data_IF_495706998222
#
_entry.id   IF_495706998222
#
_cell.length_a   1.000
_cell.length_b   1.000
_cell.length_c   1.000
_cell.angle_alpha   90.00
_cell.angle_beta   90.00
_cell.angle_gamma   90.00
#
_symmetry.space_group_name_H-M   'P 1'
#
loop_
_entity.id
_entity.type
_entity.pdbx_description
1 polymer ?
#
# COMPACT_ATOMS: atom_id res chain seq x y z
N UNK A 1 16.41 52.86 45.02
CA UNK A 1 14.52 52.79 45.34
C UNK A 1 13.78 52.69 44.13
N UNK A 2 12.90 52.12 44.35
CA UNK A 2 11.82 51.53 43.80
C UNK A 2 11.06 52.01 43.13
N UNK A 3 10.58 52.32 41.47
CA UNK A 3 8.87 52.06 41.67
C UNK A 3 8.63 51.94 40.17
N UNK A 4 7.66 50.71 40.29
CA UNK A 4 6.93 49.24 39.45
C UNK A 4 5.70 50.69 39.58
N UNK A 5 4.45 51.02 38.58
CA UNK A 5 3.38 51.27 38.52
C UNK A 5 2.41 50.60 37.69
N UNK A 6 2.35 49.68 37.95
CA UNK A 6 1.31 48.60 37.68
C UNK A 6 -0.65 49.31 37.71
N UNK A 7 -1.06 49.04 36.79
CA UNK A 7 -3.12 49.18 37.12
C UNK A 7 -3.22 50.65 36.84
N UNK A 8 -3.77 50.53 35.15
CA UNK A 8 -5.42 51.63 34.85
C UNK A 8 -5.99 50.55 34.34
N UNK A 9 -6.87 49.15 34.88
CA UNK A 9 -8.69 49.29 35.02
C UNK A 9 -8.92 49.48 32.96
N UNK A 10 -9.69 48.60 32.60
CA UNK A 10 -10.85 47.82 32.61
C UNK A 10 -11.71 48.74 31.83
N UNK A 11 -12.11 47.55 30.74
CA UNK A 11 -13.10 48.41 29.97
C UNK A 11 -13.79 46.98 28.87
N UNK A 12 -15.01 46.94 28.46
CA UNK A 12 -15.23 46.10 28.19
C UNK A 12 -15.49 45.82 26.41
N UNK A 13 -15.45 44.28 26.16
CA UNK A 13 -15.72 43.90 24.85
C UNK A 13 -17.13 43.97 24.19
N UNK A 14 -17.22 44.69 23.24
CA UNK A 14 -18.61 44.94 22.24
C UNK A 14 -17.84 44.28 21.40
N UNK A 15 -18.96 43.33 20.57
CA UNK A 15 -19.17 42.35 19.38
C UNK A 15 -19.92 43.61 18.54
N UNK A 16 -19.20 43.13 17.53
CA UNK A 16 -19.92 43.42 15.73
C UNK A 16 -20.78 42.67 15.74
N UNK A 17 -22.37 42.65 15.47
CA UNK A 17 -23.13 42.01 14.05
C UNK A 17 -22.89 42.13 12.83
N UNK A 18 -22.54 41.14 12.07
CA UNK A 18 -22.69 41.53 10.60
C UNK A 18 -23.85 40.56 10.37
N UNK A 19 -25.06 41.68 9.60
CA UNK A 19 -26.41 40.90 9.18
C UNK A 19 -25.69 40.98 7.52
N UNK A 20 -26.27 39.78 6.82
CA UNK A 20 -26.05 39.03 5.64
C UNK A 20 -27.58 38.87 5.39
N UNK A 21 -28.04 39.38 4.34
CA UNK A 21 -29.63 39.50 3.72
C UNK A 21 -29.85 37.72 3.13
N UNK A 22 -30.81 37.46 4.03
CA UNK A 22 -31.39 35.95 3.65
C UNK A 22 -31.80 35.70 2.36
N UNK A 23 -31.54 35.58 0.86
CA UNK A 23 -32.30 35.14 0.07
C UNK A 23 -32.90 34.14 -0.45
N UNK A 24 -34.43 34.02 0.01
CA UNK A 24 -35.36 32.73 0.02
C UNK A 24 -35.09 32.37 -1.53
N UNK A 25 -34.53 31.17 -2.30
CA UNK A 25 -35.40 30.19 -3.03
C UNK A 25 -36.45 29.83 -2.91
N UNK A 26 -37.62 29.31 -3.43
CA UNK A 26 -38.36 28.82 -3.47
C UNK A 26 -38.20 27.63 -4.41
N UNK A 27 -39.06 26.19 -3.89
CA UNK A 27 -39.04 25.15 -4.00
C UNK A 27 -40.34 25.48 -4.96
N UNK A 28 -40.88 25.15 -5.50
CA UNK A 28 -41.74 24.90 -7.00
C UNK A 28 -41.89 23.33 -7.15
N UNK A 29 -43.23 22.60 -6.19
CA UNK A 29 -43.42 21.12 -6.54
C UNK A 29 -44.30 21.49 -7.43
N UNK A 30 -44.29 20.76 -8.84
CA UNK A 30 -44.86 20.17 -9.82
C UNK A 30 -45.77 18.75 -9.41
N UNK A 31 -46.95 18.83 -9.12
CA UNK A 31 -47.80 17.65 -9.41
C UNK A 31 -48.21 16.69 -10.96
N UNK A 32 -47.73 15.75 -11.48
CA UNK A 32 -48.03 15.19 -12.04
C UNK A 32 -48.84 13.93 -12.28
N UNK A 33 -49.34 13.38 -12.48
CA UNK A 33 -49.88 11.63 -11.82
C UNK A 33 -49.97 11.19 -13.58
N UNK A 34 -49.38 9.72 -13.84
CA UNK A 34 -50.16 9.34 -14.66
C UNK A 34 -49.57 7.43 -13.89
N UNK A 35 -50.56 6.39 -13.64
CA UNK A 35 -50.90 5.00 -13.29
C UNK A 35 -50.02 4.19 -14.82
N UNK A 36 -49.72 3.00 -13.96
CA UNK A 36 -49.92 2.05 -14.86
C UNK A 36 -49.87 0.58 -13.98
N UNK A 37 -50.99 0.05 -13.43
CA UNK A 37 -50.98 -0.96 -13.11
C UNK A 37 -49.78 -2.60 -14.09
N UNK A 38 -49.26 -3.14 -13.08
CA UNK A 38 -48.73 -4.51 -13.66
C UNK A 38 -48.72 -5.71 -12.23
N UNK A 39 -49.67 -6.17 -12.24
CA UNK A 39 -49.99 -7.85 -11.37
C UNK A 39 -49.20 -8.45 -12.25
N UNK A 40 -47.91 -9.04 -11.25
CA UNK A 40 -47.16 -10.53 -11.49
C UNK A 40 -47.56 -11.40 -10.42
N UNK A 41 -47.73 -12.38 -10.73
CA UNK A 41 -48.55 -13.85 -10.03
C UNK A 41 -47.27 -14.04 -9.74
N UNK A 42 -47.74 -14.44 -8.31
CA UNK A 42 -47.06 -15.55 -7.33
C UNK A 42 -46.91 -17.03 -8.07
N UNK A 43 -45.64 -17.37 -8.48
CA UNK A 43 -45.30 -18.90 -8.47
C UNK A 43 -44.71 -19.58 -7.55
N UNK A 44 -44.99 -20.09 -7.29
CA UNK A 44 -44.34 -22.06 -6.04
C UNK A 44 -43.96 -22.96 -6.62
N UNK A 45 -42.78 -23.40 -6.09
CA UNK A 45 -42.71 -24.64 -6.79
C UNK A 45 -43.01 -25.70 -5.46
N UNK A 46 -43.58 -26.83 -5.92
CA UNK A 46 -43.70 -27.94 -4.89
C UNK A 46 -42.82 -28.85 -5.43
N UNK A 47 -42.33 -29.53 -5.11
CA UNK A 47 -41.28 -30.76 -5.02
C UNK A 47 -42.06 -32.13 -4.72
N UNK A 48 -42.21 -33.11 -5.74
CA UNK A 48 -42.03 -34.55 -5.24
C UNK A 48 -41.63 -35.39 -6.24
N UNK A 49 -40.40 -36.49 -5.95
CA UNK A 49 -40.26 -37.64 -6.90
C UNK A 49 -41.15 -38.62 -6.89
N UNK A 50 -41.58 -39.87 -7.90
CA UNK A 50 -41.14 -40.88 -7.80
C UNK A 50 -40.98 -41.67 -9.30
N UNK A 51 -40.06 -41.87 -10.21
CA UNK A 51 -40.15 -43.30 -11.18
C UNK A 51 -39.76 -44.58 -10.65
N UNK A 52 -40.91 -45.37 -10.52
CA UNK A 52 -40.86 -46.65 -10.49
C UNK A 52 -40.52 -47.22 -11.50
N UNK A 53 -39.54 -48.47 -11.20
CA UNK A 53 -38.99 -49.67 -12.03
C UNK A 53 -39.70 -50.33 -12.35
N UNK A 54 -40.03 -51.16 -13.51
CA UNK A 54 -40.63 -52.08 -13.64
C UNK A 54 -40.04 -52.75 -15.24
N UNK A 55 -39.51 -53.90 -15.18
CA UNK A 55 -38.94 -55.07 -16.06
C UNK A 55 -40.26 -55.76 -16.54
N UNK A 56 -40.48 -56.15 -18.18
CA UNK A 56 -41.29 -57.28 -18.51
C UNK A 56 -40.38 -57.53 -19.97
N UNK A 57 -39.92 -58.26 -20.08
CA UNK A 57 -39.88 -59.26 -21.36
C UNK A 57 -40.07 -58.69 -22.64
N UNK A 58 -39.46 -58.67 -23.58
CA UNK A 58 -39.98 -58.55 -25.13
C UNK A 58 -39.62 -60.28 -25.65
N UNK A 59 -40.30 -60.83 -26.58
CA UNK A 59 -40.38 -62.29 -26.94
C UNK A 59 -39.81 -62.06 -28.52
N UNK A 60 -38.81 -63.14 -28.59
CA UNK A 60 -38.27 -63.03 -29.88
C UNK A 60 -38.68 -63.24 -31.43
N UNK A 61 -38.34 -62.42 -32.00
CA UNK A 61 -38.60 -63.39 -33.63
C UNK A 61 -37.46 -62.48 -34.46
N UNK A 62 -36.37 -63.69 -34.68
CA UNK A 62 -34.95 -62.85 -35.74
C UNK A 62 -34.91 -63.24 -37.00
N UNK A 63 -34.01 -62.23 -37.29
CA UNK A 63 -33.31 -62.84 -38.75
C UNK A 63 -31.62 -62.05 -38.51
N UNK A 64 -30.66 -63.46 -39.19
CA UNK A 64 -29.49 -63.05 -39.62
C UNK A 64 -28.69 -62.35 -40.19
N UNK A 65 -27.72 -61.16 -39.74
CA UNK A 65 -26.62 -60.64 -41.02
C UNK A 65 -25.40 -60.92 -40.30
N UNK A 66 -24.78 -60.58 -41.48
CA UNK A 66 -23.01 -60.99 -40.83
C UNK A 66 -22.08 -59.82 -40.33
N UNK A 67 -21.01 -60.10 -39.86
CA UNK A 67 -20.07 -59.77 -38.67
C UNK A 67 -19.37 -58.44 -38.76
N UNK A 68 -19.66 -57.82 -38.05
CA UNK A 68 -18.36 -56.62 -37.89
C UNK A 68 -17.44 -56.99 -36.59
N UNK A 69 -16.07 -56.59 -36.31
CA UNK A 69 -15.04 -56.68 -35.53
C UNK A 69 -15.27 -55.87 -34.43
N UNK A 70 -14.96 -56.47 -32.80
CA UNK A 70 -15.58 -55.94 -31.75
C UNK A 70 -13.74 -54.89 -31.34
N UNK A 71 -13.80 -53.53 -32.10
CA UNK A 71 -12.26 -52.66 -31.52
C UNK A 71 -12.59 -52.34 -29.61
N UNK A 72 -12.13 -53.25 -29.09
CA UNK A 72 -12.22 -52.70 -27.95
C UNK A 72 -10.78 -51.30 -28.00
N UNK A 73 -11.71 -50.24 -27.94
CA UNK A 73 -10.56 -49.39 -26.77
C UNK A 73 -10.64 -49.35 -25.75
N UNK A 74 -9.32 -49.77 -25.50
CA UNK A 74 -8.99 -49.13 -23.93
C UNK A 74 -8.93 -47.78 -24.01
N UNK A 75 -10.36 -47.13 -23.23
CA UNK A 75 -9.96 -45.65 -22.41
C UNK A 75 -9.26 -45.94 -21.28
N UNK A 76 -7.48 -45.93 -21.40
CA UNK A 76 -6.92 -45.65 -19.93
C UNK A 76 -7.10 -44.45 -18.99
N UNK A 77 -8.10 -44.71 -18.79
CA UNK A 77 -8.22 -43.18 -18.07
C UNK A 77 -7.38 -43.06 -16.90
N UNK A 78 -5.93 -42.70 -17.07
CA UNK A 78 -5.23 -42.08 -16.09
C UNK A 78 -5.79 -40.95 -14.74
N UNK A 79 -5.49 -41.81 -13.84
CA UNK A 79 -6.26 -40.87 -13.03
C UNK A 79 -6.11 -39.56 -12.65
N UNK A 80 -4.52 -39.13 -12.68
CA UNK A 80 -3.49 -38.13 -11.72
C UNK A 80 -3.12 -37.07 -13.05
N UNK A 81 -4.09 -36.44 -13.34
CA UNK A 81 -3.93 -35.32 -14.08
C UNK A 81 -5.35 -34.19 -13.54
N UNK A 82 -5.77 -34.17 -12.26
CA UNK A 82 -5.82 -32.81 -11.46
C UNK A 82 -5.08 -31.67 -11.79
N UNK A 83 -5.68 -30.84 -13.08
CA UNK A 83 -4.66 -29.53 -13.66
C UNK A 83 -5.09 -28.87 -12.06
N UNK A 84 -3.57 -28.67 -11.67
CA UNK A 84 -3.47 -27.61 -10.50
C UNK A 84 -4.05 -26.35 -10.83
N UNK A 85 -5.15 -25.49 -10.78
CA UNK A 85 -5.47 -24.91 -10.56
C UNK A 85 -4.96 -23.63 -10.05
N UNK A 86 -4.05 -22.76 -11.52
CA UNK A 86 -3.15 -21.36 -11.09
C UNK A 86 -3.81 -20.58 -9.76
N UNK A 87 -2.69 -20.44 -8.77
CA UNK A 87 -3.54 -19.63 -7.79
C UNK A 87 -3.26 -17.88 -8.45
N UNK A 88 -4.23 -17.20 -7.97
CA UNK A 88 -4.27 -15.08 -8.19
C UNK A 88 -2.91 -14.87 -7.96
N UNK A 89 -1.94 -15.52 -7.00
CA UNK A 89 -1.11 -15.01 -6.72
C UNK A 89 0.11 -14.90 -8.09
N UNK A 90 -0.25 -16.94 -8.75
CA UNK A 90 0.46 -17.06 -9.54
C UNK A 90 0.31 -15.98 -10.95
N UNK A 91 -1.04 -16.41 -11.10
CA UNK A 91 -1.93 -15.09 -11.93
C UNK A 91 -1.56 -13.99 -12.42
N UNK A 92 -1.52 -12.86 -10.63
CA UNK A 92 -0.85 -11.76 -10.35
C UNK A 92 0.44 -11.91 -10.77
N UNK A 93 1.19 -12.57 -10.92
CA UNK A 93 2.69 -12.57 -11.12
C UNK A 93 2.94 -12.42 -12.51
N UNK A 94 2.04 -12.68 -13.55
CA UNK A 94 2.50 -12.39 -14.97
C UNK A 94 2.01 -11.13 -15.55
N UNK A 95 1.62 -10.20 -14.49
CA UNK A 95 1.39 -8.74 -15.24
C UNK A 95 1.78 -7.95 -14.35
N UNK A 96 1.97 -7.98 -12.91
CA UNK A 96 3.02 -7.23 -11.98
C UNK A 96 3.90 -8.07 -10.95
N UNK A 97 4.84 -7.08 -11.17
CA UNK A 97 5.92 -7.47 -9.95
C UNK A 97 5.84 -7.67 -8.30
N UNK A 98 5.26 -8.67 -7.60
CA UNK A 98 5.11 -8.46 -6.33
C UNK A 98 5.89 -8.38 -5.36
N UNK A 99 5.68 -7.11 -4.51
CA UNK A 99 6.91 -7.14 -3.46
C UNK A 99 6.31 -7.35 -2.11
N UNK A 100 6.75 -7.97 -1.63
CA UNK A 100 6.93 -7.93 0.16
C UNK A 100 6.68 -7.02 1.25
N UNK A 101 5.19 -6.48 1.64
CA UNK A 101 5.36 -5.71 3.28
C UNK A 101 5.32 -6.22 4.75
N UNK A 102 6.71 -6.41 5.11
CA UNK A 102 6.98 -7.35 6.00
C UNK A 102 8.17 -6.54 6.66
N UNK A 103 8.56 -6.67 8.28
CA UNK A 103 10.00 -6.73 8.46
C UNK A 103 10.15 -8.33 9.10
N UNK A 104 9.19 -8.89 8.70
CA UNK A 104 9.32 -10.36 9.20
C UNK A 104 10.25 -10.77 7.94
N UNK A 105 11.24 -11.49 8.32
CA UNK A 105 12.23 -11.55 6.59
C UNK A 105 11.97 -13.24 6.83
N UNK A 106 11.28 -13.73 7.64
CA UNK A 106 11.40 -15.39 7.69
C UNK A 106 10.07 -15.44 7.00
N UNK A 107 9.00 -14.40 7.29
CA UNK A 107 7.97 -15.24 6.14
C UNK A 107 7.95 -14.34 4.68
N UNK A 108 9.48 -14.12 4.23
CA UNK A 108 9.05 -13.36 3.07
C UNK A 108 9.67 -14.56 2.18
N UNK A 109 10.63 -15.90 2.56
CA UNK A 109 10.73 -17.03 1.82
C UNK A 109 9.74 -17.83 1.02
N UNK A 110 8.21 -17.60 2.03
CA UNK A 110 7.37 -18.37 1.25
C UNK A 110 6.58 -17.90 -0.36
N UNK A 111 6.94 -16.67 -0.47
CA UNK A 111 6.20 -16.29 -1.62
C UNK A 111 7.17 -15.98 -2.40
N UNK A 112 8.14 -16.08 -2.36
CA UNK A 112 9.21 -15.65 -3.43
C UNK A 112 9.20 -14.22 -4.05
N UNK A 113 9.08 -13.27 -3.35
CA UNK A 113 9.00 -12.13 -4.12
C UNK A 113 10.23 -11.14 -4.57
N UNK A 114 10.00 -10.18 -5.79
CA UNK A 114 11.69 -9.80 -6.01
C UNK A 114 12.10 -8.59 -5.04
N UNK A 115 10.98 -7.87 -4.55
CA UNK A 115 11.67 -6.89 -3.86
C UNK A 115 10.84 -6.60 -2.33
N UNK A 116 11.18 -6.02 -1.68
CA UNK A 116 10.60 -5.49 -0.14
C UNK A 116 10.33 -4.84 0.30
N UNK A 117 9.58 -4.35 1.19
CA UNK A 117 8.95 -2.69 1.62
C UNK A 117 9.23 -3.27 3.21
N UNK A 118 9.75 -2.16 4.02
CA UNK A 118 9.36 -1.84 5.15
C UNK A 118 9.08 -0.59 5.56
N UNK A 119 8.79 -0.36 6.97
CA UNK A 119 8.13 0.84 7.55
C UNK A 119 8.69 0.73 9.05
N UNK A 120 8.46 2.19 9.56
CA UNK A 120 8.55 2.09 11.06
C UNK A 120 7.85 1.40 11.93
N UNK A 121 6.76 1.28 12.06
CA UNK A 121 5.52 0.25 12.33
C UNK A 121 6.13 -1.13 11.99
N UNK A 122 6.71 -1.93 11.03
CA UNK A 122 6.77 -3.20 10.62
C UNK A 122 7.92 -3.42 10.90
N UNK A 123 9.09 -2.73 11.56
CA UNK A 123 10.19 -2.94 12.20
C UNK A 123 9.90 -2.94 13.55
N UNK A 124 9.46 -2.19 14.41
CA UNK A 124 9.22 -2.09 15.48
C UNK A 124 8.34 -3.65 16.29
N UNK A 125 7.67 -3.85 14.98
CA UNK A 125 6.50 -5.12 14.88
C UNK A 125 7.54 -5.90 15.06
N UNK A 126 8.64 -6.46 14.37
CA UNK A 126 9.82 -7.42 13.96
C UNK A 126 10.40 -7.30 15.37
N UNK A 127 11.31 -6.25 16.21
CA UNK A 127 11.99 -6.03 16.78
C UNK A 127 11.41 -6.16 18.07
N UNK A 128 10.36 -6.70 18.48
CA UNK A 128 9.63 -7.46 19.74
C UNK A 128 9.59 -8.81 19.44
N UNK A 129 10.18 -9.46 18.26
CA UNK A 129 10.04 -10.84 18.15
C UNK A 129 11.24 -11.26 19.04
N UNK A 130 11.31 -12.43 19.07
CA UNK A 130 12.38 -13.52 19.90
C UNK A 130 13.11 -13.41 19.03
N UNK A 131 12.75 -14.05 18.13
CA UNK A 131 13.38 -14.73 16.96
C UNK A 131 14.83 -13.09 16.29
N UNK A 132 14.16 -12.23 16.59
CA UNK A 132 15.14 -10.99 16.05
C UNK A 132 15.50 -10.04 17.03
N UNK A 133 15.98 -10.88 18.54
CA UNK A 133 16.40 -10.20 19.96
C UNK A 133 18.11 -9.76 19.07
N UNK A 134 18.60 -10.62 18.44
CA UNK A 134 20.31 -11.07 18.27
C UNK A 134 20.33 -9.36 16.98
N UNK A 135 19.44 -9.07 16.07
CA UNK A 135 19.59 -8.00 15.79
C UNK A 135 19.26 -6.51 16.43
N UNK A 136 18.59 -6.49 17.31
CA UNK A 136 18.64 -5.36 18.22
C UNK A 136 19.47 -5.25 19.00
N UNK A 137 20.25 -6.34 19.93
CA UNK A 137 21.15 -6.41 20.19
C UNK A 137 22.54 -5.72 19.74
N UNK A 138 23.11 -6.40 18.47
CA UNK A 138 24.14 -5.80 18.04
C UNK A 138 23.94 -4.28 17.41
N UNK A 139 22.89 -4.19 17.21
CA UNK A 139 22.46 -2.52 16.97
C UNK A 139 22.44 -1.75 18.37
N UNK A 140 22.33 -2.22 19.67
CA UNK A 140 22.36 -1.60 21.17
C UNK A 140 24.06 -1.64 20.83
N UNK A 141 25.22 -2.80 20.82
CA UNK A 141 25.97 -2.76 20.96
C UNK A 141 26.85 -1.81 19.62
N UNK A 142 26.62 -1.58 18.76
CA UNK A 142 27.17 -0.75 17.46
C UNK A 142 27.06 0.84 18.18
N UNK A 143 25.68 1.17 18.81
CA UNK A 143 25.36 2.43 18.84
C UNK A 143 26.17 2.77 20.40
N UNK A 144 26.02 1.66 21.19
CA UNK A 144 26.97 2.30 22.70
C UNK A 144 28.48 2.43 22.18
N UNK A 145 28.98 1.61 21.30
CA UNK A 145 30.77 1.66 21.04
C UNK A 145 30.80 2.84 19.87
N UNK A 146 29.86 3.56 19.50
CA UNK A 146 30.00 4.51 18.57
C UNK A 146 30.45 5.71 19.67
N UNK A 147 29.88 5.83 20.94
CA UNK A 147 29.96 6.64 21.72
C UNK A 147 29.14 8.12 21.62
N UNK A 148 29.40 9.15 22.11
CA UNK A 148 28.11 10.40 22.56
C UNK A 148 27.05 10.59 23.32
N UNK A 149 26.22 11.60 23.04
CA UNK A 149 25.40 11.38 24.32
C UNK A 149 24.52 10.26 24.29
N UNK A 150 23.59 9.85 24.91
CA UNK A 150 22.35 9.38 25.23
C UNK A 150 21.55 9.07 23.25
N UNK A 151 21.42 10.30 23.34
CA UNK A 151 20.43 10.62 21.88
C UNK A 151 21.16 10.35 20.71
N UNK A 152 22.54 10.36 21.02
CA UNK A 152 23.37 10.15 19.67
C UNK A 152 23.60 8.74 19.44
N UNK A 153 23.81 8.24 20.66
CA UNK A 153 24.06 6.72 20.57
C UNK A 153 22.58 6.26 20.23
N UNK A 154 21.40 6.20 20.83
CA UNK A 154 19.96 6.38 20.27
C UNK A 154 19.84 5.78 19.08
N UNK A 155 20.13 7.00 18.05
CA UNK A 155 20.01 7.63 16.93
C UNK A 155 20.42 6.82 16.16
N UNK A 156 22.09 6.30 16.18
CA UNK A 156 22.84 5.44 16.09
C UNK A 156 22.00 3.97 15.81
N UNK A 157 21.72 3.48 17.26
CA UNK A 157 21.21 2.44 17.07
C UNK A 157 20.33 2.26 16.34
N UNK A 158 19.37 3.05 16.00
CA UNK A 158 17.72 3.10 15.20
C UNK A 158 18.31 3.21 13.60
N UNK A 159 19.23 3.56 13.17
CA UNK A 159 19.87 3.74 11.57
C UNK A 159 20.55 1.75 11.74
N UNK A 160 21.27 1.87 12.99
CA UNK A 160 21.77 0.12 12.68
C UNK A 160 20.54 -0.66 12.12
N UNK A 161 19.76 -0.56 13.25
CA UNK A 161 18.82 -1.67 13.03
C UNK A 161 17.48 -1.51 12.11
N UNK A 162 17.50 -0.82 11.62
CA UNK A 162 16.50 -0.93 10.32
C UNK A 162 17.93 -1.32 9.40
N UNK A 163 19.00 -0.75 9.34
CA UNK A 163 19.67 -1.45 8.26
C UNK A 163 19.83 -3.33 8.24
N UNK A 164 20.37 -3.74 9.38
CA UNK A 164 20.51 -4.99 10.00
C UNK A 164 19.41 -5.67 9.57
N UNK A 165 18.15 -5.39 9.07
CA UNK A 165 16.61 -5.78 8.83
C UNK A 165 16.97 -6.02 7.38
N UNK A 166 16.84 -4.62 6.88
CA UNK A 166 17.39 -4.66 5.04
C UNK A 166 18.55 -5.58 4.67
N UNK A 167 19.39 -5.65 5.72
CA UNK A 167 20.34 -6.75 5.29
C UNK A 167 19.77 -8.13 5.42
N UNK A 168 19.44 -8.56 6.67
CA UNK A 168 18.58 -9.64 6.40
C UNK A 168 17.65 -10.24 5.52
N UNK A 169 16.75 -8.99 4.89
CA UNK A 169 16.07 -8.81 3.98
C UNK A 169 16.64 -9.28 2.72
N UNK A 170 17.46 -8.70 2.13
CA UNK A 170 18.58 -8.97 1.15
C UNK A 170 19.48 -9.92 0.91
N UNK A 171 19.94 -11.18 1.51
CA UNK A 171 19.58 -12.44 1.84
C UNK A 171 18.46 -13.41 1.18
N UNK A 172 17.06 -12.95 1.41
CA UNK A 172 15.87 -13.87 0.93
C UNK A 172 15.68 -13.38 -0.19
N UNK A 173 15.60 -12.19 -1.16
CA UNK A 173 15.00 -11.72 -2.08
C UNK A 173 16.14 -11.30 -3.13
N UNK A 174 15.85 -11.14 -3.97
CA UNK A 174 16.70 -10.92 -5.36
C UNK A 174 17.21 -9.71 -6.35
N UNK A 175 15.70 -8.36 -5.45
CA UNK A 175 15.76 -7.10 -5.78
C UNK A 175 16.37 -6.15 -4.89
N UNK A 176 15.63 -5.67 -4.28
CA UNK A 176 16.14 -4.16 -3.57
C UNK A 176 14.80 -4.32 -2.16
N UNK A 177 15.39 -3.54 -1.53
CA UNK A 177 14.68 -3.39 0.09
C UNK A 177 14.39 -1.58 0.31
N UNK A 178 13.51 -1.23 0.61
CA UNK A 178 12.63 -0.06 1.36
C UNK A 178 13.03 0.06 2.53
N UNK A 179 13.83 0.93 3.13
CA UNK A 179 14.26 1.50 4.27
C UNK A 179 13.80 2.61 4.71
N UNK A 180 13.48 2.98 5.35
CA UNK A 180 12.88 4.46 5.61
C UNK A 180 12.87 5.27 6.59
N UNK A 181 12.93 6.83 5.96
CA UNK A 181 13.96 7.73 6.88
C UNK A 181 13.15 7.95 8.14
N UNK A 182 13.56 8.32 8.86
CA UNK A 182 13.05 8.85 10.65
C UNK A 182 11.98 9.35 10.18
N UNK A 183 10.42 9.85 10.19
CA UNK A 183 9.13 10.32 9.89
C UNK A 183 9.02 12.29 10.54
N UNK A 184 9.67 12.18 11.52
CA UNK A 184 10.29 13.33 12.18
C UNK A 184 10.83 14.53 11.57
N UNK A 185 11.75 13.88 10.57
CA UNK A 185 12.06 14.48 9.55
C UNK A 185 11.14 15.27 8.43
N UNK A 186 10.08 14.42 8.32
CA UNK A 186 9.03 14.95 6.96
C UNK A 186 9.30 16.28 6.47
N UNK A 187 9.35 17.62 7.24
CA UNK A 187 9.47 18.83 7.02
C UNK A 187 10.58 19.27 7.05
N UNK A 188 11.79 18.36 6.79
CA UNK A 188 12.72 19.00 7.11
C UNK A 188 13.58 18.20 5.74
N UNK A 189 13.75 19.24 4.52
CA UNK A 189 14.51 18.55 3.42
C UNK A 189 16.05 18.11 4.05
N UNK A 190 17.00 18.97 4.29
CA UNK A 190 18.54 18.83 4.41
C UNK A 190 18.58 17.60 5.49
N UNK A 191 17.59 18.03 6.63
CA UNK A 191 17.75 16.28 7.35
C UNK A 191 17.49 14.87 6.65
N UNK A 192 16.52 15.07 6.40
CA UNK A 192 16.19 13.87 5.26
C UNK A 192 17.14 13.23 4.49
N UNK A 193 17.83 14.31 3.54
CA UNK A 193 18.90 14.15 2.78
C UNK A 193 20.16 13.61 3.31
N UNK A 194 20.48 13.75 5.00
CA UNK A 194 21.74 13.39 5.41
C UNK A 194 21.49 12.79 6.02
N UNK A 195 20.01 12.11 6.22
CA UNK A 195 19.86 11.08 6.89
C UNK A 195 19.52 9.86 5.83
N UNK A 196 18.90 9.89 5.03
CA UNK A 196 19.16 8.84 3.98
C UNK A 196 20.54 8.87 3.22
N UNK A 197 21.75 9.63 3.32
CA UNK A 197 23.28 9.20 2.45
C UNK A 197 23.64 9.19 4.07
N UNK A 198 23.31 8.93 5.34
CA UNK A 198 23.92 7.86 6.92
C UNK A 198 22.96 6.69 6.06
N UNK A 199 22.11 6.53 6.10
CA UNK A 199 21.77 4.96 5.96
C UNK A 199 22.13 3.82 4.63
N UNK A 200 22.16 5.36 3.42
CA UNK A 200 23.14 4.13 2.32
C UNK A 200 24.61 3.76 2.54
N UNK A 201 25.31 4.68 3.31
CA UNK A 201 26.80 4.62 4.02
C UNK A 201 26.58 3.51 4.77
N UNK A 202 25.70 3.14 5.76
CA UNK A 202 25.77 1.83 6.85
C UNK A 202 25.14 0.38 5.70
N UNK A 203 24.96 0.83 4.50
CA UNK A 203 24.75 -0.63 3.62
C UNK A 203 26.20 -0.76 2.92
N UNK A 204 26.45 0.40 2.58
CA UNK A 204 27.88 -0.08 1.89
C UNK A 204 28.95 -0.24 2.47
N UNK A 205 28.84 0.13 3.82
CA UNK A 205 29.53 -0.59 5.04
C UNK A 205 29.66 -2.00 5.48
N UNK A 206 28.13 -2.49 5.27
CA UNK A 206 28.27 -3.85 4.90
C UNK A 206 28.20 -4.32 3.70
N UNK A 207 28.84 -3.85 2.70
CA UNK A 207 29.07 -4.66 1.30
C UNK A 207 27.78 -4.86 0.27
N UNK A 208 26.69 -3.58 0.94
CA UNK A 208 25.40 -3.72 -0.33
C UNK A 208 26.05 -2.20 -0.84
N UNK A 209 25.61 -2.34 -2.12
CA UNK A 209 25.35 -1.85 -3.11
C UNK A 209 23.70 -0.58 -2.91
N UNK A 210 24.05 1.16 -2.69
CA UNK A 210 22.99 1.66 -2.94
C UNK A 210 22.20 1.27 -4.13
N UNK A 211 22.35 0.76 -5.27
CA UNK A 211 21.38 -0.01 -6.14
C UNK A 211 20.43 -1.24 -5.84
N UNK A 212 20.29 -1.38 -4.71
CA UNK A 212 19.73 -2.07 -3.93
C UNK A 212 18.93 -1.86 -2.93
N UNK A 213 18.96 -0.68 -2.46
CA UNK A 213 18.13 0.03 -1.54
C UNK A 213 17.43 1.17 -2.06
N UNK A 214 16.17 0.90 -1.65
CA UNK A 214 15.41 2.34 -1.39
C UNK A 214 15.28 3.06 -0.52
N UNK A 215 15.51 4.58 -0.29
CA UNK A 215 15.45 5.33 0.82
C UNK A 215 13.99 5.70 0.84
N UNK A 216 13.25 5.33 1.14
CA UNK A 216 11.81 5.78 1.71
C UNK A 216 11.67 7.01 2.53
N UNK A 217 10.94 8.08 1.60
CA UNK A 217 10.64 9.25 2.12
C UNK A 217 9.04 9.39 1.98
N UNK A 218 8.71 10.02 3.41
CA UNK A 218 7.23 11.29 3.72
C UNK A 218 7.19 11.88 2.07
N UNK A 219 5.75 11.75 1.36
CA UNK A 219 5.53 12.57 0.17
C UNK A 219 4.93 14.08 0.37
N UNK A 220 5.68 14.56 1.49
CA UNK A 220 5.68 15.85 1.77
C UNK A 220 5.96 16.67 0.55
N UNK A 221 5.81 18.08 0.54
CA UNK A 221 6.88 18.85 -0.43
C UNK A 221 8.30 18.99 -0.19
N UNK A 222 8.65 18.73 1.10
CA UNK A 222 10.21 18.73 1.72
C UNK A 222 10.44 17.36 1.44
N UNK A 223 9.85 16.19 1.26
CA UNK A 223 10.30 15.26 1.05
C UNK A 223 10.02 14.63 -0.34
N UNK A 224 9.62 14.99 -1.28
CA UNK A 224 9.61 15.33 -2.60
C UNK A 224 10.94 15.62 -3.58
N UNK A 225 11.38 16.83 -2.51
CA UNK A 225 12.23 17.61 -2.99
C UNK A 225 13.48 17.09 -2.36
N UNK A 226 13.67 16.59 -1.13
CA UNK A 226 15.11 15.67 -0.71
C UNK A 226 15.16 14.07 -1.49
N UNK A 227 14.14 13.63 -2.13
CA UNK A 227 13.71 12.75 -3.29
C UNK A 227 14.71 13.06 -4.45
N UNK A 228 14.21 13.98 -4.88
CA UNK A 228 15.02 14.89 -6.05
C UNK A 228 16.15 14.88 -6.12
N UNK A 229 16.75 15.26 -4.77
CA UNK A 229 18.48 15.55 -5.04
C UNK A 229 19.33 14.97 -4.46
N UNK A 230 18.52 13.47 -3.79
CA UNK A 230 19.06 12.17 -3.48
C UNK A 230 19.08 11.41 -4.77
N UNK A 231 18.40 11.49 -5.93
CA UNK A 231 18.41 11.22 -7.16
C UNK A 231 19.34 11.69 -7.98
N UNK A 232 19.11 13.22 -8.25
CA UNK A 232 19.79 13.74 -9.01
C UNK A 232 21.35 13.51 -8.52
N UNK A 233 21.76 14.14 -7.49
CA UNK A 233 23.24 14.45 -7.18
C UNK A 233 23.78 13.77 -6.38
N UNK A 234 23.05 12.71 -5.95
CA UNK A 234 23.69 11.83 -5.36
C UNK A 234 23.46 9.88 -5.52
N UNK A 235 22.74 9.81 -6.63
CA UNK A 235 22.11 8.87 -7.28
C UNK A 235 21.61 7.46 -6.18
N UNK A 236 20.79 7.94 -5.55
CA UNK A 236 20.15 7.31 -4.41
C UNK A 236 18.73 6.94 -4.50
N UNK A 237 18.55 6.25 -4.87
CA UNK A 237 16.98 5.90 -5.40
C UNK A 237 16.59 5.78 -4.39
N UNK A 238 15.50 6.77 -4.47
CA UNK A 238 14.31 6.90 -3.72
C UNK A 238 12.28 6.01 -3.24
N UNK A 239 11.93 5.91 -2.49
CA UNK A 239 10.86 5.50 -2.29
C UNK A 239 9.58 6.57 -2.19
N UNK A 240 8.73 7.03 -2.65
CA UNK A 240 7.94 8.34 -2.28
C UNK A 240 6.51 7.99 -1.61
N UNK A 241 6.80 7.50 0.05
CA UNK A 241 5.63 6.96 0.72
C UNK A 241 4.84 8.03 0.86
N UNK A 242 3.70 7.14 1.91
CA UNK A 242 2.62 8.27 2.47
C UNK A 242 1.69 9.04 1.49
N UNK A 243 1.62 8.94 -0.15
CA UNK A 243 1.17 9.59 -1.36
C UNK A 243 -0.17 8.68 -1.72
N UNK A 244 -1.27 10.03 -1.12
CA UNK A 244 -2.16 10.04 -1.27
C UNK A 244 -3.48 10.85 -2.47
N UNK A 245 -2.96 11.91 -2.64
CA UNK A 245 -3.41 12.96 -3.83
C UNK A 245 -2.50 12.77 -4.86
N UNK A 246 -3.39 13.27 -6.15
CA UNK A 246 -2.86 13.41 -7.46
C UNK A 246 -1.79 14.22 -7.55
N UNK A 247 -1.80 15.61 -6.60
CA UNK A 247 -0.56 16.81 -6.41
C UNK A 247 0.58 16.01 -6.56
N UNK A 248 0.61 14.71 -5.67
CA UNK A 248 1.70 14.56 -4.78
C UNK A 248 2.22 13.56 -5.83
N UNK A 249 1.47 12.76 -6.55
CA UNK A 249 1.91 11.98 -7.77
C UNK A 249 2.74 13.25 -8.91
N UNK A 250 2.11 13.68 -9.74
CA UNK A 250 2.89 14.78 -10.49
C UNK A 250 4.00 15.47 -9.81
N UNK A 251 4.12 15.43 -8.17
CA UNK A 251 5.33 16.59 -8.32
C UNK A 251 5.85 14.90 -8.17
N UNK A 252 5.99 13.96 -7.81
CA UNK A 252 7.09 13.04 -7.28
C UNK A 252 7.45 12.78 -9.40
N UNK A 253 6.05 12.44 -10.27
CA UNK A 253 7.06 12.51 -11.17
C UNK A 253 7.55 13.53 -12.10
N UNK A 254 7.47 14.68 -11.98
CA UNK A 254 8.10 16.02 -12.41
C UNK A 254 9.81 15.70 -11.20
N UNK A 255 9.77 15.50 -10.17
CA UNK A 255 11.12 15.16 -8.95
C UNK A 255 12.04 14.32 -9.97
N UNK A 256 11.68 13.52 -10.94
CA UNK A 256 12.31 11.97 -11.42
C UNK A 256 12.84 11.03 -10.68
N UNK A 257 11.78 10.69 -9.54
CA UNK A 257 12.09 9.67 -8.41
C UNK A 257 11.66 8.45 -9.00
N UNK A 258 12.48 7.50 -8.44
CA UNK A 258 12.65 5.67 -8.76
C UNK A 258 11.61 5.36 -8.87
N UNK A 259 10.82 5.05 -7.40
CA UNK A 259 9.39 4.86 -7.30
C UNK A 259 8.60 5.58 -5.98
N UNK A 260 7.20 5.11 -6.55
CA UNK A 260 6.39 5.99 -5.81
C UNK A 260 5.35 4.94 -5.26
N UNK A 261 4.89 4.85 -3.64
CA UNK A 261 4.12 3.95 -3.39
C UNK A 261 2.85 4.69 -2.92
N UNK A 262 1.83 4.68 -3.60
CA UNK A 262 0.45 5.04 -3.41
C UNK A 262 -0.86 4.29 -2.88
N UNK A 263 -1.17 4.87 -1.62
CA UNK A 263 -1.58 4.07 -0.78
C UNK A 263 -2.81 3.62 -1.14
N UNK A 264 -3.61 2.69 -0.57
CA UNK A 264 -4.95 2.25 -1.63
C UNK A 264 -5.81 2.06 -0.11
N UNK A 265 -5.43 1.07 0.69
CA UNK A 265 -6.77 0.85 1.75
C UNK A 265 -6.93 1.88 2.72
N UNK A 266 -5.74 2.81 3.32
CA UNK A 266 -6.20 3.90 3.69
C UNK A 266 -6.82 5.26 3.46
N UNK A 267 -7.13 4.80 1.79
CA UNK A 267 -8.17 5.82 1.48
C UNK A 267 -9.15 5.10 1.44
N UNK A 268 -9.57 4.32 1.12
CA UNK A 268 -10.88 3.27 1.57
C UNK A 268 -11.16 3.45 3.26
N UNK A 269 -10.37 3.23 4.34
CA UNK A 269 -10.56 3.43 5.45
C UNK A 269 -11.09 4.49 5.63
N UNK A 270 -10.48 6.11 4.92
CA UNK A 270 -10.67 7.25 5.13
C UNK A 270 -12.38 7.46 4.64
N UNK A 271 -12.52 7.10 3.40
CA UNK A 271 -13.82 7.12 3.19
C UNK A 271 -15.22 6.64 3.56
N UNK A 272 -14.59 5.12 3.95
CA UNK A 272 -15.59 4.48 5.24
C UNK A 272 -16.11 5.38 6.07
N UNK A 273 -15.16 5.99 7.02
CA UNK A 273 -14.99 7.07 8.27
C UNK A 273 -15.95 7.90 7.79
N UNK A 274 -15.83 8.79 6.68
CA UNK A 274 -16.56 10.32 6.50
C UNK A 274 -17.23 10.02 5.60
N UNK A 275 -17.75 9.33 4.68
CA UNK A 275 -18.72 9.10 3.66
C UNK A 275 -19.95 8.35 4.81
N UNK A 276 -21.24 8.31 4.11
CA UNK A 276 -22.25 6.97 4.24
C UNK A 276 -22.23 5.77 3.75
N UNK A 277 -21.04 5.98 2.45
CA UNK A 277 -21.19 4.60 1.73
C UNK A 277 -19.94 4.13 2.78
N UNK A 278 -20.04 2.42 2.99
CA UNK A 278 -19.38 2.07 3.86
C UNK A 278 -18.88 0.76 3.19
N UNK A 279 -19.28 0.32 2.40
CA UNK A 279 -18.95 -0.62 1.18
C UNK A 279 -18.65 -0.20 -0.38
N UNK A 280 -17.26 -0.69 -0.64
CA UNK A 280 -17.23 -0.57 -2.38
C UNK A 280 -16.72 -1.56 -3.03
N UNK A 281 -17.25 -1.95 -4.51
CA UNK A 281 -16.73 -2.94 -5.23
C UNK A 281 -15.07 -2.29 -5.55
N UNK A 282 -14.34 -3.62 -5.68
CA UNK A 282 -13.34 -3.48 -6.39
C UNK A 282 -12.98 -2.68 -6.83
N UNK A 283 -13.29 -1.98 -7.76
CA UNK A 283 -13.47 -1.07 -9.07
C UNK A 283 -13.60 0.09 -8.99
N UNK A 284 -14.51 0.43 -7.81
CA UNK A 284 -15.13 1.44 -7.10
C UNK A 284 -14.66 2.21 -6.07
N UNK A 285 -13.44 1.21 -5.32
CA UNK A 285 -12.83 1.83 -4.23
C UNK A 285 -11.94 3.01 -4.43
N UNK A 286 -11.84 3.58 -3.37
CA UNK A 286 -11.67 5.21 -3.52
C UNK A 286 -9.70 4.94 -4.27
N UNK A 287 -9.30 4.19 -3.37
CA UNK A 287 -7.69 3.93 -3.12
C UNK A 287 -7.54 3.34 -4.64
N UNK A 288 -8.51 2.11 -5.32
CA UNK A 288 -8.20 1.66 -6.57
C UNK A 288 -8.27 2.88 -7.54
N UNK A 289 -9.60 3.73 -7.58
CA UNK A 289 -9.33 4.67 -8.46
C UNK A 289 -8.35 5.78 -8.11
N UNK A 290 -7.57 5.85 -7.10
CA UNK A 290 -6.48 6.68 -6.78
C UNK A 290 -5.30 6.19 -7.65
N UNK A 291 -4.81 4.84 -7.74
CA UNK A 291 -3.66 4.02 -7.82
C UNK A 291 -4.22 4.15 -9.43
N UNK A 292 -5.14 3.98 -10.46
CA UNK A 292 -5.65 4.30 -11.50
C UNK A 292 -5.29 5.48 -11.88
N UNK A 293 -5.53 5.77 -11.84
CA UNK A 293 -5.50 7.51 -12.15
C UNK A 293 -4.34 7.99 -12.25
N UNK A 294 -3.38 7.68 -10.84
CA UNK A 294 -1.76 7.66 -10.95
C UNK A 294 -0.93 7.11 -12.57
N UNK A 295 -1.04 5.47 -11.79
CA UNK A 295 -0.66 4.61 -13.36
C UNK A 295 -1.32 5.54 -14.43
N UNK A 296 -2.16 5.25 -15.23
CA UNK A 296 -2.63 5.97 -16.37
C UNK A 296 -2.32 7.50 -16.57
N UNK A 297 -1.65 8.53 -15.36
CA UNK A 297 -0.86 9.68 -15.74
C UNK A 297 0.44 9.62 -16.09
N UNK A 298 0.99 8.54 -15.30
CA UNK A 298 2.69 8.09 -15.49
C UNK A 298 2.82 7.88 -16.85
N UNK A 299 1.93 6.43 -17.41
CA UNK A 299 2.28 5.96 -18.49
C UNK A 299 1.47 6.51 -19.53
N UNK A 300 0.76 7.50 -19.69
CA UNK A 300 0.57 8.67 -20.90
C UNK A 300 1.29 9.46 -20.95
N UNK A 301 2.39 9.86 -20.14
CA UNK A 301 3.10 11.12 -19.96
C UNK A 301 4.88 10.34 -20.25
N UNK A 302 4.71 9.20 -20.21
CA UNK A 302 6.24 8.45 -20.47
C UNK A 302 7.01 8.87 -19.12
N UNK A 303 6.44 9.25 -17.78
CA UNK A 303 7.75 8.91 -16.68
C UNK A 303 7.67 7.97 -16.56
N UNK A 304 9.13 7.98 -16.29
CA UNK A 304 9.80 6.62 -15.97
C UNK A 304 9.67 5.90 -14.07
N UNK A 305 9.01 6.56 -13.66
CA UNK A 305 8.80 6.92 -12.01
C UNK A 305 8.11 5.09 -12.38
N UNK A 306 8.56 4.23 -10.89
CA UNK A 306 7.39 2.98 -11.57
C UNK A 306 6.77 3.13 -10.09
N UNK A 307 5.23 2.49 -10.44
CA UNK A 307 4.57 2.85 -9.47
C UNK A 307 3.73 1.67 -9.01
N UNK A 308 3.98 1.42 -7.90
CA UNK A 308 4.02 0.73 -7.10
C UNK A 308 2.27 0.50 -5.80
N UNK A 309 1.58 0.47 -5.90
CA UNK A 309 0.35 0.12 -5.14
C UNK A 309 0.46 -0.53 -3.79
N UNK A 310 0.24 0.02 -2.75
CA UNK A 310 0.48 -0.09 -1.29
C UNK A 310 -1.00 0.16 -0.77
N UNK A 311 -0.64 -0.25 0.55
CA UNK A 311 -1.32 -0.48 2.11
C UNK A 311 -2.79 -0.93 1.67
N UNK A 312 -2.99 -2.16 1.04
CA UNK A 312 -4.14 -3.33 1.08
C UNK A 312 -4.60 -3.18 2.20
N UNK A 313 -6.11 -3.46 2.00
CA UNK A 313 -7.17 -3.96 3.33
C UNK A 313 -7.49 -5.67 2.78
N UNK A 314 -7.93 -5.85 1.47
CA UNK A 314 -8.11 -7.08 1.00
C UNK A 314 -8.04 -7.44 -0.56
N UNK A 315 -7.89 -8.88 -0.48
CA UNK A 315 -7.43 -9.01 -1.39
C UNK A 315 -8.02 -8.74 -3.38
N UNK A 316 -9.15 -8.27 -2.73
CA UNK A 316 -10.57 -7.17 -4.45
C UNK A 316 -9.57 -6.14 -5.10
N UNK A 317 -8.70 -5.48 -3.87
CA UNK A 317 -8.12 -4.40 -4.21
C UNK A 317 -6.66 -4.57 -4.78
N UNK A 318 -6.09 -5.35 -4.39
CA UNK A 318 -4.98 -5.98 -5.27
C UNK A 318 -5.23 -6.62 -6.58
N UNK A 319 -6.64 -7.57 -6.92
CA UNK A 319 -6.48 -7.82 -8.46
C UNK A 319 -7.29 -6.83 -9.09
N UNK A 320 -8.04 -5.93 -8.05
CA UNK A 320 -8.38 -4.55 -8.82
C UNK A 320 -7.43 -3.57 -9.46
N UNK A 321 -5.99 -4.13 -9.20
CA UNK A 321 -4.94 -3.38 -9.99
C UNK A 321 -3.78 -4.43 -10.18
N UNK A 322 -4.19 -5.34 -10.71
CA UNK A 322 -3.44 -6.24 -11.73
C UNK A 322 -3.18 -5.14 -13.29
N UNK A 323 -1.98 -5.65 -13.23
CA UNK A 323 -0.80 -4.75 -13.98
C UNK A 323 0.15 -3.73 -13.92
N UNK A 324 -0.81 -2.93 -12.87
CA UNK A 324 0.36 -1.66 -11.69
C UNK A 324 1.96 -2.78 -12.01
N UNK A 325 2.93 -1.94 -12.23
CA UNK A 325 4.25 -2.16 -12.46
C UNK A 325 4.51 -2.98 -11.30
N UNK A 326 3.90 -2.65 -9.64
CA UNK A 326 4.65 -3.31 -8.79
C UNK A 326 3.45 -3.34 -7.62
N UNK A 327 3.17 -4.65 -6.90
CA UNK A 327 2.30 -4.45 -5.73
C UNK A 327 3.14 -4.89 -4.34
N UNK A 328 3.34 -4.05 -3.60
CA UNK A 328 3.52 -4.17 -2.27
C UNK A 328 2.49 -4.82 -0.82
N UNK A 329 2.50 -5.89 -0.54
CA UNK A 329 1.04 -6.87 -0.27
C UNK A 329 1.80 -7.30 1.10
N UNK A 330 1.10 -7.68 1.90
CA UNK A 330 1.37 -8.27 3.24
C UNK A 330 1.18 -9.71 3.25
N UNK A 331 2.28 -10.44 3.85
CA UNK A 331 2.07 -11.93 4.19
C UNK A 331 0.88 -12.31 3.98
N UNK A 332 -0.31 -11.63 5.34
CA UNK A 332 -1.84 -12.24 4.98
C UNK A 332 -2.73 -12.45 3.92
N UNK A 333 -2.07 -11.37 3.09
CA UNK A 333 -2.88 -11.16 1.75
C UNK A 333 -2.15 -12.20 0.94
N UNK A 334 -0.80 -12.00 0.51
CA UNK A 334 -0.76 -12.81 0.07
C UNK A 334 -0.99 -14.34 0.18
N UNK A 335 -0.57 -14.99 1.18
CA UNK A 335 -1.69 -16.18 1.74
C UNK A 335 -2.86 -16.39 1.07
N UNK A 336 -3.81 -15.15 1.10
CA UNK A 336 -4.79 -15.34 0.82
C UNK A 336 -5.21 -15.39 -0.72
N UNK A 337 -4.57 -14.56 -1.41
CA UNK A 337 -4.41 -14.70 -2.83
C UNK A 337 -3.83 -16.09 -3.34
N UNK A 338 -2.51 -16.68 -2.58
CA UNK A 338 -1.98 -17.82 -2.70
C UNK A 338 -3.16 -19.09 -2.92
N UNK A 339 -4.30 -18.99 -2.08
CA UNK A 339 -5.17 -19.91 -1.50
C UNK A 339 -6.33 -19.11 -2.29
N UNK A 340 -6.52 -18.58 -3.03
CA UNK A 340 -7.30 -18.19 -4.05
C UNK A 340 -7.18 -18.31 -5.56
N UNK A 341 -8.30 -19.26 -6.58
CA UNK A 341 -8.27 -19.81 -7.70
C UNK A 341 -9.06 -18.98 -8.49
N UNK A 342 -9.48 -17.67 -8.38
CA UNK A 342 -10.40 -17.18 -9.22
C UNK A 342 -9.61 -16.18 -9.98
N UNK A 343 -10.27 -16.10 -11.15
CA UNK A 343 -9.06 -15.20 -12.61
C UNK A 343 -9.29 -14.21 -12.15
N UNK A 344 -7.60 -14.02 -12.18
CA UNK A 344 -6.98 -12.42 -12.34
C UNK A 344 -6.91 -12.01 -13.93
N UNK A 345 -7.49 -10.59 -13.94
CA UNK A 345 -7.29 -10.05 -15.27
C UNK A 345 -6.84 -8.58 -14.84
N UNK A 346 -5.67 -7.90 -16.00
CA UNK A 346 -4.99 -7.30 -16.14
C UNK A 346 -6.11 -6.41 -16.54
N UNK A 347 -6.32 -5.40 -15.25
CA UNK A 347 -7.01 -3.91 -15.48
C UNK A 347 -6.24 -2.67 -16.03
N UNK A 348 -4.91 -2.74 -15.20
CA UNK A 348 -4.30 -1.51 -15.83
C UNK A 348 -2.88 -1.88 -16.83
N UNK A 349 -2.94 -1.39 -17.90
CA UNK A 349 -2.41 -1.41 -19.28
C UNK A 349 -1.46 -0.19 -19.75
N UNK A 350 -0.31 -0.54 -20.44
CA UNK A 350 0.52 1.05 -21.09
C UNK A 350 -0.73 1.51 -22.43
N UNK A 351 -1.47 0.48 -23.13
CA UNK A 351 -1.65 0.91 -24.02
C UNK A 351 -3.14 1.53 -23.49
N UNK A 352 -3.45 1.25 -22.25
CA UNK A 352 -5.06 1.59 -22.05
C UNK A 352 -4.72 3.32 -21.52
N UNK A 353 -3.59 2.90 -21.03
CA UNK A 353 -2.88 4.49 -20.31
C UNK A 353 -2.95 5.63 -20.93
N UNK A 354 -2.12 5.33 -22.33
CA UNK A 354 -1.69 6.01 -23.37
C UNK A 354 -3.15 6.58 -24.69
N UNK A 355 -4.52 5.81 -24.05
CA UNK A 355 -5.84 6.03 -24.59
C UNK A 355 -6.82 6.79 -23.84
N UNK A 356 -5.84 7.14 -21.95
CA UNK A 356 -6.69 8.02 -21.38
C UNK A 356 -6.94 9.43 -21.65
N UNK A 357 -7.97 9.95 -21.35
CA UNK A 357 -8.18 11.26 -21.73
C UNK A 357 -7.56 12.22 -20.54
N UNK A 358 -6.31 12.57 -20.43
CA UNK A 358 -6.05 13.39 -19.32
C UNK A 358 -5.07 14.30 -19.62
N UNK A 359 -5.02 15.69 -19.53
CA UNK A 359 -3.63 16.59 -19.33
C UNK A 359 -2.39 16.78 -18.78
N UNK A 360 -1.18 17.08 -19.27
CA UNK A 360 -0.09 16.87 -18.44
C UNK A 360 -0.28 18.21 -17.68
N UNK A 361 0.21 18.09 -15.80
CA UNK A 361 0.70 19.33 -14.90
C UNK A 361 1.83 19.09 -14.60
N UNK A 362 1.82 20.81 -14.61
CA UNK A 362 3.06 20.83 -13.88
C UNK A 362 2.82 21.81 -12.81
N UNK A 363 3.35 21.78 -11.40
CA UNK A 363 3.30 22.36 -10.05
C UNK A 363 5.02 22.92 -9.53
N UNK A 364 4.37 23.79 -9.30
CA UNK A 364 5.43 23.95 -8.27
C UNK A 364 4.99 24.47 -6.99
N UNK A 365 5.31 24.75 -6.10
CA UNK A 365 5.19 25.00 -4.40
C UNK A 365 3.87 25.34 -4.39
N UNK A 366 3.54 26.60 -4.59
CA UNK A 366 2.32 27.10 -4.25
C UNK A 366 1.32 26.19 -4.68
N UNK A 367 1.21 25.73 -6.16
CA UNK A 367 0.39 24.97 -6.98
C UNK A 367 0.39 23.67 -6.19
N UNK A 368 1.23 23.12 -5.86
CA UNK A 368 1.26 21.70 -5.28
C UNK A 368 0.53 21.87 -3.89
N UNK A 369 0.75 23.00 -3.08
CA UNK A 369 0.26 23.25 -1.52
C UNK A 369 -1.05 23.43 -1.85
N UNK A 370 -1.71 24.24 -2.82
CA UNK A 370 -2.89 24.57 -3.39
C UNK A 370 -3.82 23.05 -3.61
N UNK A 371 -2.93 22.23 -4.78
CA UNK A 371 -4.54 21.27 -5.19
C UNK A 371 -3.80 20.22 -3.95
N UNK A 372 -2.69 19.72 -3.45
CA UNK A 372 -2.64 18.72 -1.82
C UNK A 372 -4.12 19.48 -1.06
N UNK A 373 -4.35 20.26 -1.02
CA UNK A 373 -5.19 20.92 0.21
C UNK A 373 -6.63 20.94 0.12
N UNK A 374 -6.97 21.02 -1.33
CA UNK A 374 -7.88 20.68 -2.14
C UNK A 374 -8.50 19.41 -1.36
N UNK A 375 -7.66 18.37 -1.64
CA UNK A 375 -7.72 16.68 -1.08
C UNK A 375 -7.91 16.81 -0.08
N UNK A 376 -9.00 17.02 1.08
CA UNK A 376 -8.61 17.13 2.44
C UNK A 376 -8.73 15.19 3.11
N UNK A 377 -9.13 14.57 2.23
CA UNK A 377 -8.68 13.00 2.65
C UNK A 377 -7.00 13.14 2.72
N UNK A 378 -6.26 13.97 1.49
CA UNK A 378 -5.13 13.26 1.41
C UNK A 378 -3.83 14.15 2.42
N UNK A 379 -4.56 15.43 2.77
CA UNK A 379 -4.70 15.84 3.94
C UNK A 379 -4.35 15.19 5.16
N UNK A 380 -5.42 15.11 5.49
CA UNK A 380 -5.57 13.90 6.70
C UNK A 380 -4.75 12.92 6.65
N UNK A 381 -4.81 11.95 5.70
CA UNK A 381 -3.89 10.77 5.84
C UNK A 381 -2.61 10.93 5.78
N UNK A 382 -1.86 11.82 5.17
CA UNK A 382 -0.78 12.21 5.10
C UNK A 382 -0.02 12.77 6.56
N UNK A 383 -1.07 13.32 6.67
CA UNK A 383 -0.54 14.55 8.41
C UNK A 383 -0.70 12.81 9.62
N UNK A 384 -1.84 12.22 9.50
CA UNK A 384 -1.68 11.19 10.13
C UNK A 384 -0.91 9.88 10.40
N UNK A 385 -0.26 9.67 9.07
CA UNK A 385 0.87 8.59 8.24
C UNK A 385 1.67 9.01 9.01
N UNK A 386 2.47 10.44 8.93
CA UNK A 386 3.75 10.69 9.62
C UNK A 386 3.43 10.83 10.95
N UNK A 387 2.18 11.00 11.96
CA UNK A 387 2.23 11.20 13.18
C UNK A 387 2.56 9.84 13.46
N UNK A 388 1.46 9.04 13.01
CA UNK A 388 1.74 7.48 13.51
C UNK A 388 3.05 6.83 13.04
N UNK A 389 3.65 6.80 12.24
CA UNK A 389 5.30 6.49 12.22
C UNK A 389 6.27 6.99 13.26
N UNK A 390 6.18 8.37 13.42
CA UNK A 390 7.13 9.07 14.54
C UNK A 390 6.55 8.77 16.11
N UNK A 391 5.45 8.28 16.14
CA UNK A 391 5.05 8.04 16.98
C UNK A 391 5.46 6.26 17.31
N UNK A 392 5.54 5.61 16.47
CA UNK A 392 6.04 3.86 16.36
C UNK A 392 7.85 4.18 16.96
N UNK A 393 8.26 5.02 15.91
CA UNK A 393 10.11 5.35 16.16
C UNK A 393 10.26 5.72 17.58
N UNK A 394 9.46 6.61 18.31
CA UNK A 394 9.47 6.49 19.95
C UNK A 394 9.32 5.96 20.43
N UNK A 395 8.36 4.75 20.13
CA UNK A 395 8.29 3.45 21.14
C UNK A 395 9.67 2.28 21.04
N UNK A 396 9.63 2.37 19.84
CA UNK A 396 11.26 1.52 19.81
C UNK A 396 12.55 2.55 20.31
N UNK A 397 12.45 3.25 20.12
CA UNK A 397 13.58 4.41 21.15
C UNK A 397 13.50 4.31 22.54
N UNK A 398 12.02 4.43 23.23
CA UNK A 398 12.12 4.06 24.61
C UNK A 398 12.30 1.96 24.70
N UNK A 399 12.16 1.52 24.22
CA UNK A 399 12.27 -0.02 23.84
C UNK A 399 13.70 -0.37 23.96
N UNK A 400 14.77 0.69 22.82
CA UNK A 400 16.17 1.01 23.01
C UNK A 400 16.52 0.91 24.45
N UNK A 401 16.40 1.92 25.19
CA UNK A 401 16.81 2.92 26.27
C UNK A 401 16.55 2.25 27.13
N UNK A 402 15.63 1.28 27.61
CA UNK A 402 15.30 0.16 28.49
C UNK A 402 16.05 -0.77 28.26
N UNK A 403 16.54 -1.08 27.52
CA UNK A 403 17.73 -2.44 27.01
C UNK A 403 19.00 -2.09 27.41
N UNK A 404 19.54 -0.79 26.96
CA UNK A 404 20.53 0.01 27.29
C UNK A 404 20.94 0.43 28.10
N UNK A 405 20.23 0.62 29.09
CA UNK A 405 19.77 0.76 31.03
C UNK A 405 20.48 -0.91 31.29
N UNK A 406 19.89 -2.12 30.89
CA UNK A 406 20.23 -2.89 31.04
C UNK A 406 21.49 -3.27 30.97
N UNK A 407 21.77 -3.24 29.85
CA UNK A 407 23.51 -3.38 29.32
C UNK A 407 24.18 -2.73 29.92
N UNK A 408 24.35 -1.48 30.50
CA UNK A 408 25.29 -0.42 30.89
C UNK A 408 24.98 -0.95 32.83
N UNK A 409 23.95 -1.46 33.19
CA UNK A 409 24.08 -2.25 34.48
C UNK A 409 24.40 -3.69 34.68
N UNK A 410 24.71 -4.58 33.49
CA UNK A 410 25.46 -5.71 33.32
C UNK A 410 24.48 -6.91 33.36
N UNK A 411 22.82 -6.21 32.94
CA UNK A 411 21.66 -7.42 33.54
C UNK A 411 22.03 -8.14 32.11
#
# INVERSE_FOLDING_TARGET
MVQDWSKLVGGAYVKPNWHWPLVYSKWTYFRGSACAEARLRLLRPRSRLLVASKFLRCTRTGIKGPPAQQFVMSVSSNPDKRQKMESALDQLKKYTVVVADTGDFNAIEEYKPQDATTNPSLILAAAKMSAYQHLLDQAIKYGIAKGGTEEEQVTNIMDKLFVSFGLEILKKIPGRVSTEVDARLSFDKDGMVSRALRLISLYEEAGVSKEQVLIKLSSTWEGIQAGRELEEKHGVHCNMTLLFSFAQAVACAEAHVTLISPFVGRILDWYKENTDRKSYEPNEDPGVVSVTKIYNYYKKFGYSTVVMGASFRNKGEVKALAGCDLLTISPALLAELNQDHSTVVPTLTVQGAKAADLEQLHLDEKEFRWQHNEDRMAVEKLSDGIRKFAADAVKLESMIKEKMMNVKNGQ
#
